data_IF_855736590868
#
_entry.id   IF_855736590868
#
_cell.length_a   1.000
_cell.length_b   1.000
_cell.length_c   1.000
_cell.angle_alpha   90.00
_cell.angle_beta   90.00
_cell.angle_gamma   90.00
#
_symmetry.space_group_name_H-M   'P 1'
#
loop_
_entity.id
_entity.type
_entity.pdbx_description
1 polymer ?
#
# COMPACT_ATOMS: atom_id res chain seq x y z
N UNK A 1 -37.32 -0.58 9.71
CA UNK A 1 -36.82 -1.87 9.14
C UNK A 1 -35.76 -1.30 8.40
N UNK A 2 -34.41 -1.67 8.84
CA UNK A 2 -33.33 -1.34 8.10
C UNK A 2 -33.06 -2.14 7.23
N UNK A 3 -33.55 -1.85 5.49
CA UNK A 3 -33.13 -2.85 4.30
C UNK A 3 -31.61 -2.55 4.24
N UNK A 4 -31.11 -3.38 3.79
CA UNK A 4 -29.68 -3.34 3.70
C UNK A 4 -29.90 -2.91 2.10
N UNK A 5 -28.44 -1.78 2.09
CA UNK A 5 -28.42 -0.64 0.80
C UNK A 5 -28.07 -1.07 0.16
N UNK A 6 -26.98 -2.83 0.03
CA UNK A 6 -26.58 -3.48 -1.29
C UNK A 6 -27.13 -4.75 -0.99
N UNK A 7 -27.71 -5.11 -2.02
CA UNK A 7 -28.17 -6.74 -2.36
C UNK A 7 -27.04 -7.46 -2.64
N UNK A 8 -26.64 -8.57 -2.25
CA UNK A 8 -25.32 -8.96 -1.95
C UNK A 8 -25.68 -10.03 -3.53
N UNK A 9 -26.96 -10.25 -3.79
CA UNK A 9 -26.73 -10.53 -5.04
C UNK A 9 -27.03 -9.92 -6.79
N UNK A 10 -27.31 -8.52 -6.11
CA UNK A 10 -26.99 -7.35 -7.60
C UNK A 10 -25.62 -6.85 -7.59
N UNK A 11 -24.53 -7.13 -6.51
CA UNK A 11 -23.45 -6.75 -6.44
C UNK A 11 -22.65 -7.50 -7.73
N UNK A 12 -23.00 -7.03 -8.95
CA UNK A 12 -23.09 -6.95 -10.39
C UNK A 12 -21.43 -6.39 -10.61
N UNK A 13 -20.52 -7.09 -10.05
CA UNK A 13 -19.39 -7.32 -10.99
C UNK A 13 -18.58 -7.60 -10.28
N UNK A 14 -18.48 -9.09 -9.87
CA UNK A 14 -17.07 -9.72 -9.28
C UNK A 14 -16.26 -9.89 -10.41
N UNK A 15 -15.92 -8.81 -11.05
CA UNK A 15 -14.46 -8.59 -11.64
C UNK A 15 -13.13 -9.91 -11.07
N UNK A 16 -13.50 -11.24 -11.55
CA UNK A 16 -13.00 -12.20 -11.00
C UNK A 16 -11.73 -11.82 -11.57
N UNK A 17 -10.85 -11.22 -11.01
CA UNK A 17 -9.20 -10.49 -11.46
C UNK A 17 -8.80 -11.91 -11.26
N UNK A 18 -8.16 -11.84 -12.38
CA UNK A 18 -7.67 -13.31 -12.36
C UNK A 18 -5.95 -13.29 -11.54
N UNK A 19 -5.93 -14.52 -11.22
CA UNK A 19 -4.34 -14.47 -10.65
C UNK A 19 -3.15 -13.67 -10.69
N UNK A 20 -3.03 -13.44 -11.79
CA UNK A 20 -2.44 -12.95 -12.70
C UNK A 20 -2.42 -10.90 -12.88
N UNK A 21 -3.39 -10.29 -12.80
CA UNK A 21 -3.89 -9.43 -12.34
C UNK A 21 -3.76 -8.73 -11.67
N UNK A 22 -3.96 -9.30 -10.41
CA UNK A 22 -3.73 -9.39 -8.81
C UNK A 22 -1.70 -9.21 -8.94
N UNK A 23 -1.46 -10.23 -9.31
CA UNK A 23 0.04 -10.08 -9.16
C UNK A 23 0.68 -8.86 -10.05
N UNK A 24 0.09 -8.89 -10.84
CA UNK A 24 0.96 -7.49 -11.95
C UNK A 24 0.61 -6.06 -11.20
N UNK A 25 -0.57 -6.05 -10.56
CA UNK A 25 -0.69 -4.57 -9.72
C UNK A 25 -0.14 -4.76 -8.44
N UNK A 26 0.37 -5.80 -7.89
CA UNK A 26 1.26 -5.93 -6.71
C UNK A 26 3.14 -5.50 -7.00
N UNK A 27 3.08 -6.26 -8.52
CA UNK A 27 4.32 -5.56 -9.10
C UNK A 27 4.50 -3.97 -9.54
N UNK A 28 3.63 -3.54 -10.02
CA UNK A 28 3.15 -2.38 -10.38
C UNK A 28 3.95 -1.37 -8.95
N UNK A 29 2.76 -1.53 -7.61
CA UNK A 29 3.20 -0.92 -6.51
C UNK A 29 4.60 -1.36 -5.98
N UNK A 30 5.31 -2.37 -6.04
CA UNK A 30 6.70 -2.91 -5.52
C UNK A 30 7.69 -1.74 -6.71
N UNK A 31 7.60 -1.98 -7.21
CA UNK A 31 8.80 -1.77 -8.87
C UNK A 31 8.51 0.13 -8.77
N UNK A 32 7.11 0.58 -8.82
CA UNK A 32 6.89 2.09 -9.07
C UNK A 32 6.92 3.05 -7.83
N UNK A 33 5.86 2.42 -7.10
CA UNK A 33 5.32 3.28 -6.01
C UNK A 33 6.62 2.87 -4.61
N UNK A 34 6.52 1.57 -4.64
CA UNK A 34 7.93 1.64 -3.35
C UNK A 34 9.46 2.27 -3.14
N UNK A 35 10.11 2.10 -4.23
CA UNK A 35 11.12 2.60 -4.02
C UNK A 35 10.92 4.49 -4.15
N UNK A 36 9.91 4.84 -5.18
CA UNK A 36 9.48 6.49 -5.24
C UNK A 36 9.45 6.66 -3.35
N UNK A 37 8.52 6.60 -2.57
CA UNK A 37 7.84 6.67 -1.26
C UNK A 37 9.52 6.23 -0.15
N UNK A 38 10.17 5.32 -0.67
CA UNK A 38 11.09 4.77 0.09
C UNK A 38 12.78 6.35 -0.63
N UNK A 39 12.83 6.79 -1.54
CA UNK A 39 13.65 7.84 -2.05
C UNK A 39 13.36 9.03 -1.06
N UNK A 40 11.68 9.41 -1.47
CA UNK A 40 11.46 10.36 -0.51
C UNK A 40 11.30 10.72 1.26
N UNK A 41 11.67 9.39 1.73
CA UNK A 41 12.11 8.89 2.94
C UNK A 41 13.12 9.22 3.37
N UNK A 42 13.96 9.10 2.45
CA UNK A 42 15.78 8.95 2.65
C UNK A 42 16.10 10.29 2.08
N UNK A 43 15.28 11.36 1.46
CA UNK A 43 15.71 12.59 1.43
C UNK A 43 15.06 13.64 2.53
N UNK A 44 14.04 13.06 3.49
CA UNK A 44 13.64 13.57 4.91
C UNK A 44 14.03 13.59 5.62
N UNK A 45 15.54 12.39 5.60
CA UNK A 45 16.58 12.07 6.35
C UNK A 45 17.49 13.24 7.03
N UNK A 46 17.68 13.89 5.66
CA UNK A 46 18.68 14.91 5.10
C UNK A 46 18.11 16.72 5.41
N UNK A 47 17.50 16.90 6.75
CA UNK A 47 17.34 18.29 7.31
C UNK A 47 18.88 18.86 6.73
N UNK A 48 19.09 19.89 6.15
CA UNK A 48 20.46 20.51 6.23
C UNK A 48 20.52 21.14 7.61
N UNK A 49 21.85 20.82 8.15
CA UNK A 49 22.15 21.22 9.43
C UNK A 49 22.28 22.57 9.82
N UNK A 50 20.65 23.53 9.69
CA UNK A 50 20.72 24.65 9.74
C UNK A 50 21.66 25.36 10.78
N UNK A 51 22.19 26.42 10.14
CA UNK A 51 23.44 27.38 10.39
C UNK A 51 22.88 28.00 12.20
N UNK A 52 23.83 27.22 13.66
CA UNK A 52 23.20 28.24 14.58
C UNK A 52 23.51 29.59 14.24
N UNK A 53 22.54 30.28 14.18
CA UNK A 53 22.83 32.13 13.79
C UNK A 53 21.90 32.15 14.82
N UNK A 54 22.33 32.65 15.89
CA UNK A 54 22.16 33.88 17.56
C UNK A 54 20.56 34.33 16.69
N UNK A 55 19.85 33.61 16.58
CA UNK A 55 18.03 34.29 17.12
C UNK A 55 17.39 33.36 17.50
N UNK A 56 16.63 33.79 18.34
CA UNK A 56 15.68 33.16 19.37
C UNK A 56 14.37 32.80 18.42
N UNK A 57 14.30 33.44 17.19
CA UNK A 57 13.00 33.40 16.45
C UNK A 57 13.52 32.37 15.53
N UNK A 58 14.79 31.96 14.93
CA UNK A 58 15.22 31.24 14.23
C UNK A 58 15.33 30.08 15.14
N UNK A 59 15.23 29.65 16.09
CA UNK A 59 14.80 28.41 17.29
C UNK A 59 13.72 28.44 17.11
N UNK A 60 12.47 28.64 17.35
CA UNK A 60 11.36 28.37 17.35
C UNK A 60 10.56 28.41 16.08
N UNK A 61 11.54 28.53 14.75
CA UNK A 61 11.19 27.85 13.59
C UNK A 61 11.84 26.28 13.72
N UNK A 62 13.02 26.55 13.75
CA UNK A 62 13.67 24.90 13.97
C UNK A 62 12.80 24.11 14.67
N UNK A 63 12.73 24.60 16.07
CA UNK A 63 11.49 23.33 16.38
C UNK A 63 10.54 22.99 15.97
N UNK A 64 9.36 24.05 14.97
CA UNK A 64 8.35 23.54 14.54
C UNK A 64 9.17 23.50 13.14
N UNK A 65 9.73 23.29 12.67
CA UNK A 65 10.36 22.76 10.96
C UNK A 65 10.59 21.28 11.27
N UNK A 66 11.62 20.82 12.73
CA UNK A 66 12.36 19.80 13.03
C UNK A 66 10.47 18.93 13.07
N UNK A 67 9.88 19.56 14.19
CA UNK A 67 8.74 18.40 14.52
C UNK A 67 7.74 18.25 13.52
N UNK A 68 7.75 19.12 12.53
CA UNK A 68 6.82 18.89 11.28
C UNK A 68 7.11 17.73 10.50
N UNK A 69 8.62 17.47 10.19
CA UNK A 69 9.52 17.24 9.49
C UNK A 69 9.76 15.41 10.34
N UNK A 70 9.47 15.47 11.81
CA UNK A 70 9.64 14.07 12.37
C UNK A 70 7.92 13.67 11.66
N UNK A 71 6.58 14.57 12.51
CA UNK A 71 5.57 14.03 11.63
C UNK A 71 5.68 13.69 10.32
N UNK A 72 6.39 14.28 9.22
CA UNK A 72 6.00 13.50 8.16
C UNK A 72 6.96 12.07 7.52
N UNK A 73 8.56 12.21 8.78
CA UNK A 73 8.74 10.60 8.57
C UNK A 73 7.87 9.82 8.90
N UNK A 74 7.12 9.80 10.27
CA UNK A 74 6.24 8.90 10.88
C UNK A 74 4.90 8.25 10.18
N UNK A 75 4.42 9.57 9.36
CA UNK A 75 3.56 9.37 8.27
C UNK A 75 3.99 8.67 7.21
N UNK A 76 5.16 8.81 6.61
CA UNK A 76 5.42 8.47 5.40
C UNK A 76 6.04 6.89 5.62
N UNK A 77 6.90 6.57 6.98
CA UNK A 77 6.93 4.97 7.42
C UNK A 77 5.12 3.85 7.47
N UNK A 78 4.23 5.24 7.97
CA UNK A 78 3.30 4.68 7.90
C UNK A 78 2.57 4.29 6.42
N UNK A 79 2.60 5.17 5.57
CA UNK A 79 2.43 4.69 4.22
C UNK A 79 2.88 3.62 3.55
N UNK A 80 4.48 3.46 3.82
CA UNK A 80 5.04 2.06 3.30
C UNK A 80 4.80 1.12 4.04
N UNK A 81 4.74 1.26 5.43
CA UNK A 81 4.01 -0.39 5.80
C UNK A 81 2.88 -1.13 4.88
N UNK A 82 1.98 0.07 5.27
CA UNK A 82 0.46 -0.19 4.16
C UNK A 82 0.83 -0.29 2.87
N UNK A 83 1.65 0.12 2.01
CA UNK A 83 1.80 -0.29 1.05
C UNK A 83 2.34 -1.40 0.51
N UNK A 84 2.92 -1.89 1.63
CA UNK A 84 3.87 -3.36 1.42
C UNK A 84 3.12 -4.47 1.77
N UNK A 85 1.90 -4.36 3.09
CA UNK A 85 0.67 -5.27 3.22
C UNK A 85 -0.56 -5.16 2.50
N UNK A 86 -0.55 -4.00 1.51
CA UNK A 86 -1.73 -4.17 0.36
C UNK A 86 -0.53 -5.03 -0.68
N UNK A 87 0.81 -5.27 -1.05
CA UNK A 87 1.20 -5.94 -2.30
C UNK A 87 1.45 -7.34 -1.33
N UNK A 88 1.62 -7.52 -0.04
CA UNK A 88 1.39 -9.27 0.40
C UNK A 88 0.13 -9.06 0.34
N UNK A 89 -0.74 -8.81 0.42
CA UNK A 89 -2.31 -9.20 0.34
C UNK A 89 -2.79 -9.52 -1.25
N UNK A 90 -2.33 -8.95 -2.00
CA UNK A 90 -2.40 -8.94 -3.40
C UNK A 90 -1.93 -9.95 -3.94
N UNK A 91 -0.64 -10.63 -3.42
CA UNK A 91 -0.32 -12.06 -3.56
C UNK A 91 -0.53 -12.99 -3.37
N UNK A 92 -0.93 -13.07 -1.84
CA UNK A 92 -2.01 -13.95 -0.85
C UNK A 92 -3.19 -14.17 -1.55
N UNK A 93 -3.77 -13.52 -2.21
CA UNK A 93 -5.21 -13.06 -2.61
C UNK A 93 -5.09 -13.88 -4.10
N UNK A 94 -4.04 -14.25 -4.84
CA UNK A 94 -3.90 -14.33 -6.34
C UNK A 94 -3.46 -15.91 -5.92
N UNK A 95 -2.63 -16.05 -4.65
CA UNK A 95 -2.16 -17.76 -4.61
C UNK A 95 -3.92 -18.45 -4.21
N UNK A 96 -4.56 -17.47 -3.48
CA UNK A 96 -5.79 -18.65 -2.68
C UNK A 96 -6.68 -18.59 -4.35
N UNK A 97 -6.71 -17.45 -4.92
CA UNK A 97 -7.98 -17.88 -6.34
C UNK A 97 -6.83 -18.54 -7.00
N UNK A 98 -5.77 -18.76 -7.12
CA UNK A 98 -5.08 -19.80 -8.31
C UNK A 98 -5.27 -21.11 -7.28
N UNK A 99 -5.25 -21.64 -6.79
CA UNK A 99 -5.28 -22.67 -6.34
C UNK A 99 -6.64 -22.94 -6.30
N UNK A 100 -7.88 -22.01 -5.98
CA UNK A 100 -9.18 -22.86 -5.87
C UNK A 100 -9.71 -22.80 -7.75
N UNK A 101 -9.16 -21.97 -8.51
CA UNK A 101 -9.24 -22.65 -10.15
C UNK A 101 -8.47 -24.13 -10.31
N UNK A 102 -7.47 -24.19 -9.45
CA UNK A 102 -6.66 -25.49 -10.01
C UNK A 102 -8.04 -26.39 -9.27
N UNK A 103 -8.36 -26.54 -7.87
CA UNK A 103 -9.16 -27.12 -7.25
C UNK A 103 -10.33 -27.33 -8.26
N UNK A 104 -10.85 -26.27 -8.66
CA UNK A 104 -11.94 -26.44 -9.62
C UNK A 104 -11.96 -27.36 -11.04
N UNK A 105 -10.39 -27.07 -12.03
CA UNK A 105 -9.94 -27.86 -12.62
C UNK A 105 -10.02 -29.31 -12.73
N UNK A 106 -9.28 -29.03 -11.28
CA UNK A 106 -9.28 -30.87 -11.22
C UNK A 106 -10.30 -32.10 -10.46
N UNK A 107 -11.57 -31.20 -10.43
CA UNK A 107 -12.66 -31.88 -9.70
C UNK A 107 -13.95 -31.54 -11.26
N UNK A 108 -13.27 -31.15 -12.01
CA UNK A 108 -13.71 -31.78 -13.54
C UNK A 108 -14.15 -33.08 -13.57
N UNK A 109 -15.49 -33.83 -13.76
CA UNK A 109 -15.89 -34.75 -13.88
C UNK A 109 -15.08 -35.90 -15.43
N UNK A 110 -14.08 -36.63 -15.89
CA UNK A 110 -13.65 -37.17 -16.36
C UNK A 110 -14.87 -38.22 -16.74
N UNK A 111 -15.50 -37.70 -17.79
CA UNK A 111 -16.56 -38.00 -18.69
C UNK A 111 -16.22 -39.03 -19.50
N UNK A 112 -16.64 -40.42 -19.13
CA UNK A 112 -16.16 -42.06 -19.77
C UNK A 112 -15.57 -41.74 -21.17
#
# INVERSE_FOLDING_TARGET
MDEPLIDPATAGDKTMCKPEALRDVAGKLSKDLLPGLTAIRDQTYRLPDGAAGDWDVALGYTGTVSRAHEATRDSLRLVLDQVQRVIDDLVATADTVREADERAAGAAPRNG
#
